data_IF_473455180259
#
_entry.id   IF_473455180259
#
_cell.length_a   1.000
_cell.length_b   1.000
_cell.length_c   1.000
_cell.angle_alpha   90.00
_cell.angle_beta   90.00
_cell.angle_gamma   90.00
#
_symmetry.space_group_name_H-M   'P 1'
#
loop_
_entity.id
_entity.type
_entity.pdbx_description
1 polymer ?
#
# COMPACT_ATOMS: atom_id res chain seq x y z
N UNK A 1 22.14 17.57 -24.20
CA UNK A 1 21.45 16.54 -25.00
C UNK A 1 19.79 17.49 -24.12
N UNK A 2 19.75 16.91 -23.32
CA UNK A 2 18.36 16.94 -22.77
C UNK A 2 17.71 18.26 -22.47
N UNK A 3 18.30 19.36 -22.35
CA UNK A 3 18.52 20.69 -21.80
C UNK A 3 17.29 20.61 -22.95
N UNK A 4 17.53 20.97 -24.63
CA UNK A 4 16.48 21.76 -25.44
C UNK A 4 15.36 20.67 -25.50
N UNK A 5 15.31 19.63 -25.05
CA UNK A 5 14.01 18.77 -25.03
C UNK A 5 12.97 19.28 -24.29
N UNK A 6 13.62 18.99 -23.16
CA UNK A 6 12.65 19.75 -22.02
C UNK A 6 12.01 21.22 -21.66
N UNK A 7 13.42 21.94 -22.66
CA UNK A 7 12.46 23.57 -23.10
C UNK A 7 11.66 23.58 -24.07
N UNK A 8 11.52 22.65 -25.24
CA UNK A 8 10.28 22.53 -25.90
C UNK A 8 9.23 21.94 -25.80
N UNK A 9 9.36 21.27 -24.48
CA UNK A 9 7.99 20.65 -24.08
C UNK A 9 7.49 21.59 -23.73
N UNK A 10 5.52 21.40 -24.16
CA UNK A 10 4.37 22.46 -23.61
C UNK A 10 2.99 20.91 -24.03
N UNK A 11 2.46 20.92 -22.68
CA UNK A 11 1.58 20.05 -22.06
C UNK A 11 0.34 21.16 -22.65
N UNK A 12 -0.84 20.37 -23.41
CA UNK A 12 -1.97 21.26 -23.56
C UNK A 12 -2.42 20.73 -21.93
N UNK A 13 -3.04 22.22 -21.38
CA UNK A 13 -3.92 22.19 -20.40
C UNK A 13 -4.96 21.68 -19.98
N UNK A 14 -5.67 21.41 -21.50
CA UNK A 14 -6.84 20.65 -21.25
C UNK A 14 -6.62 19.43 -21.07
N UNK A 15 -5.41 18.44 -21.70
CA UNK A 15 -5.39 17.04 -21.67
C UNK A 15 -4.76 17.39 -20.09
N UNK A 16 -3.80 18.24 -19.53
CA UNK A 16 -3.19 18.14 -18.45
C UNK A 16 -4.91 17.88 -17.63
N UNK A 17 -5.51 18.50 -17.40
CA UNK A 17 -6.91 18.86 -16.22
C UNK A 17 -7.50 17.33 -16.78
N UNK A 18 -7.53 16.51 -17.75
CA UNK A 18 -8.22 15.60 -17.50
C UNK A 18 -7.73 14.39 -17.00
N UNK A 19 -6.18 14.13 -17.23
CA UNK A 19 -4.80 13.49 -16.22
C UNK A 19 -5.47 13.50 -15.06
N UNK A 20 -5.34 14.84 -14.46
CA UNK A 20 -5.70 14.94 -13.51
C UNK A 20 -6.67 14.49 -12.67
N UNK A 21 -7.85 14.54 -13.09
CA UNK A 21 -9.45 14.17 -12.76
C UNK A 21 -8.72 12.52 -12.76
N UNK A 22 -8.91 12.25 -13.99
CA UNK A 22 -8.74 10.67 -13.82
C UNK A 22 -7.74 10.40 -12.98
N UNK A 23 -6.56 10.13 -12.39
CA UNK A 23 -5.90 10.52 -11.61
C UNK A 23 -6.28 10.48 -10.25
N UNK A 24 -7.26 11.75 -9.80
CA UNK A 24 -8.13 11.92 -8.69
C UNK A 24 -9.53 10.97 -8.62
N UNK A 25 -9.67 10.27 -9.79
CA UNK A 25 -10.69 9.25 -9.30
C UNK A 25 -10.13 7.77 -9.46
N UNK A 26 -9.01 7.44 -9.82
CA UNK A 26 -8.14 6.28 -9.69
C UNK A 26 -7.48 6.39 -8.00
N UNK A 27 -6.92 7.28 -7.30
CA UNK A 27 -7.10 7.43 -6.25
C UNK A 27 -7.99 7.06 -5.22
N UNK A 28 -9.22 7.71 -5.75
CA UNK A 28 -10.36 7.41 -5.03
C UNK A 28 -11.10 6.18 -5.06
N UNK A 29 -10.81 5.23 -5.80
CA UNK A 29 -10.63 3.83 -5.83
C UNK A 29 -9.77 3.30 -5.19
N UNK A 30 -8.85 3.30 -5.54
CA UNK A 30 -7.60 2.88 -4.55
C UNK A 30 -7.63 3.14 -3.15
N UNK A 31 -8.32 3.90 -2.47
CA UNK A 31 -8.40 4.24 -1.05
C UNK A 31 -9.94 3.52 -0.46
N UNK A 32 -10.72 3.28 -1.42
CA UNK A 32 -12.13 2.39 -1.35
C UNK A 32 -11.59 0.74 -1.39
N UNK A 33 -10.47 0.22 -2.04
CA UNK A 33 -10.04 -0.68 -1.86
C UNK A 33 -9.28 -1.21 -0.38
N UNK A 34 -8.38 -0.35 -0.02
CA UNK A 34 -8.26 -0.05 1.16
C UNK A 34 -8.57 -0.48 2.31
N UNK A 35 -9.95 0.16 2.23
CA UNK A 35 -11.00 0.07 3.17
C UNK A 35 -12.30 -0.72 3.54
N UNK A 36 -11.72 -1.78 2.30
CA UNK A 36 -13.31 -2.44 2.04
C UNK A 36 -13.14 -3.59 3.03
N UNK A 37 -14.32 -3.31 3.67
CA UNK A 37 -14.39 -4.59 4.88
C UNK A 37 -14.14 -6.00 4.27
N UNK A 38 -14.71 -6.27 3.20
CA UNK A 38 -14.80 -7.68 3.01
C UNK A 38 -13.79 -8.23 2.68
N UNK A 39 -12.23 -7.51 1.95
CA UNK A 39 -11.41 -7.97 1.53
C UNK A 39 -10.13 -8.92 2.51
N UNK A 40 -10.34 -9.75 2.49
CA UNK A 40 -8.88 -10.44 3.11
C UNK A 40 -7.98 -10.07 3.09
N UNK A 41 -7.12 -10.44 4.36
CA UNK A 41 -5.71 -9.90 4.71
C UNK A 41 -4.73 -9.86 3.78
N UNK A 42 -4.57 -11.36 2.86
CA UNK A 42 -3.87 -11.21 1.93
C UNK A 42 -3.67 -10.41 0.63
N UNK A 43 -5.12 -9.93 0.44
CA UNK A 43 -5.44 -9.13 -0.71
C UNK A 43 -5.38 -8.01 -0.55
N UNK A 44 -5.14 -7.33 1.11
CA UNK A 44 -4.74 -5.92 1.33
C UNK A 44 -3.21 -5.94 1.20
N UNK A 45 -2.99 -6.84 1.61
CA UNK A 45 -0.84 -7.12 1.62
C UNK A 45 -0.74 -7.24 0.51
N UNK A 46 -1.34 -7.63 -0.69
CA UNK A 46 -0.83 -7.49 -1.92
C UNK A 46 -1.06 -6.11 -3.32
N UNK A 47 -2.14 -5.66 -2.62
CA UNK A 47 -2.70 -4.32 -2.79
C UNK A 47 -1.62 -3.26 -2.55
N UNK A 48 -1.01 -3.01 -1.39
CA UNK A 48 -0.18 -2.53 -0.42
C UNK A 48 1.34 -2.89 -1.34
N UNK A 49 1.57 -4.13 -1.61
CA UNK A 49 2.81 -3.97 -1.84
C UNK A 49 2.92 -3.80 -3.49
N UNK A 50 1.86 -4.07 -4.22
CA UNK A 50 1.85 -3.41 -5.06
C UNK A 50 1.70 -1.79 -5.23
N UNK A 51 1.35 -1.17 -4.56
CA UNK A 51 1.28 0.13 -4.67
C UNK A 51 2.95 0.78 -4.30
N UNK A 52 3.11 -0.01 -3.30
CA UNK A 52 4.65 0.25 -3.04
C UNK A 52 5.73 0.28 -3.85
N UNK A 53 5.99 -1.22 -5.00
CA UNK A 53 6.30 -1.82 -6.19
C UNK A 53 6.68 -0.60 -7.03
N UNK A 54 4.81 -0.30 -7.53
CA UNK A 54 4.70 0.97 -8.20
C UNK A 54 5.60 2.57 -7.97
N UNK A 55 5.78 2.39 -7.06
CA UNK A 55 6.40 4.06 -6.11
C UNK A 55 5.72 5.01 -6.08
N UNK A 56 3.73 4.18 -5.81
CA UNK A 56 2.88 5.27 -5.83
C UNK A 56 2.08 5.55 -4.22
N UNK A 57 2.69 4.19 -3.71
CA UNK A 57 2.62 4.02 -2.23
C UNK A 57 2.46 5.63 -1.17
N UNK A 58 2.95 6.28 -1.67
CA UNK A 58 3.17 7.32 -0.83
C UNK A 58 1.86 8.73 -0.85
N UNK A 59 1.15 8.25 -1.74
CA UNK A 59 -0.30 8.64 -2.25
C UNK A 59 -1.24 8.47 -0.84
N UNK A 60 -1.01 7.09 -0.64
CA UNK A 60 -1.85 6.37 0.67
C UNK A 60 -0.96 5.81 2.08
N UNK A 61 -0.20 6.54 2.17
CA UNK A 61 0.41 6.47 3.47
C UNK A 61 -0.37 6.36 4.84
N UNK A 62 -1.55 7.23 5.07
CA UNK A 62 -2.42 6.77 6.10
C UNK A 62 -3.20 5.66 5.95
N UNK A 63 -3.73 5.83 4.73
CA UNK A 63 -4.11 4.09 4.55
C UNK A 63 -3.92 3.00 4.75
N UNK A 64 -2.39 2.88 4.34
CA UNK A 64 -1.89 1.62 4.53
C UNK A 64 -0.87 1.20 6.01
N UNK A 65 -0.56 2.70 6.44
CA UNK A 65 -0.40 2.81 7.66
C UNK A 65 -1.29 2.01 8.80
N UNK A 66 -2.81 2.66 8.80
CA UNK A 66 -3.97 1.84 9.11
C UNK A 66 -4.19 0.40 9.24
N UNK A 67 -3.84 -0.08 7.73
CA UNK A 67 -4.37 -1.31 7.42
C UNK A 67 -3.15 -2.02 8.22
N UNK A 68 -1.86 -2.19 8.05
CA UNK A 68 -0.78 -2.72 8.58
C UNK A 68 -1.17 -2.78 10.71
N UNK A 69 -1.56 -1.72 10.95
CA UNK A 69 -2.14 -1.37 12.69
C UNK A 69 -2.78 -2.40 12.13
N UNK A 70 -3.89 -2.63 12.22
CA UNK A 70 -4.94 -3.44 12.10
C UNK A 70 -4.30 -4.77 11.91
N UNK A 71 -3.72 -5.18 10.95
CA UNK A 71 -3.01 -6.39 11.03
C UNK A 71 -2.35 -6.76 11.79
N UNK A 72 -1.55 -5.89 12.64
CA UNK A 72 -0.56 -6.24 13.37
C UNK A 72 -0.94 -6.72 15.00
N UNK A 73 -2.45 -6.38 15.19
CA UNK A 73 -2.99 -5.83 16.80
C UNK A 73 -3.90 -6.75 16.56
N UNK A 74 -4.39 -7.20 15.18
CA UNK A 74 -5.22 -8.45 15.38
C UNK A 74 -4.86 -10.00 15.81
N UNK A 75 -4.64 -9.44 16.93
CA UNK A 75 -3.78 -11.01 17.45
C UNK A 75 -4.95 -12.23 17.53
N UNK A 76 -6.23 -11.98 17.07
CA UNK A 76 -7.42 -13.51 17.27
C UNK A 76 -8.25 -13.10 15.58
N UNK A 77 -7.98 -12.62 14.78
CA UNK A 77 -8.93 -13.05 13.77
C UNK A 77 -8.06 -14.26 13.07
N UNK A 78 -8.17 -15.52 13.41
CA UNK A 78 -8.12 -17.08 12.62
C UNK A 78 -6.71 -17.32 13.25
N UNK A 79 -6.77 -18.52 14.51
CA UNK A 79 -6.33 -19.69 14.63
C UNK A 79 -6.92 -20.36 13.39
N UNK A 80 -7.81 -20.24 12.56
CA UNK A 80 -8.24 -21.03 11.68
C UNK A 80 -7.54 -20.32 10.50
N UNK A 81 -7.12 -19.53 10.03
CA UNK A 81 -6.47 -18.85 8.96
C UNK A 81 -5.36 -19.65 9.31
N UNK A 82 -4.37 -19.28 10.65
CA UNK A 82 -2.55 -19.34 11.06
C UNK A 82 -2.73 -21.47 9.83
N UNK A 83 -3.69 -21.83 10.15
CA UNK A 83 -3.50 -23.06 9.44
C UNK A 83 -3.57 -22.96 7.87
N UNK A 84 -4.12 -21.57 7.37
CA UNK A 84 -4.28 -21.91 5.94
C UNK A 84 -3.38 -20.41 5.19
N UNK A 85 -2.08 -19.51 6.31
CA UNK A 85 -1.38 -19.16 5.55
C UNK A 85 -0.53 -19.64 5.02
N UNK A 86 -0.14 -19.40 3.42
CA UNK A 86 0.94 -19.87 2.91
C UNK A 86 1.98 -19.64 3.38
N UNK A 87 3.24 -20.01 2.61
CA UNK A 87 4.16 -19.34 2.77
C UNK A 87 4.53 -18.10 2.52
N UNK A 88 4.06 -17.47 0.83
CA UNK A 88 4.01 -16.53 0.68
C UNK A 88 3.22 -15.53 1.54
N UNK A 89 1.98 -15.59 2.07
CA UNK A 89 1.29 -14.44 2.51
C UNK A 89 1.79 -14.39 3.62
N UNK A 90 2.40 -15.37 4.39
CA UNK A 90 3.83 -15.39 5.66
C UNK A 90 4.38 -14.25 5.83
N UNK A 91 5.44 -14.71 4.68
CA UNK A 91 6.26 -13.96 4.12
C UNK A 91 6.30 -12.64 3.79
N UNK A 92 5.39 -11.98 2.99
CA UNK A 92 4.39 -10.62 2.48
C UNK A 92 4.34 -10.16 4.04
N UNK A 93 3.34 -10.34 4.26
CA UNK A 93 3.09 -9.69 5.63
C UNK A 93 4.22 -9.64 7.02
N UNK A 94 5.34 -10.30 7.27
CA UNK A 94 6.33 -10.28 7.68
C UNK A 94 7.12 -9.16 7.36
N UNK A 95 7.34 -9.02 5.74
CA UNK A 95 8.27 -8.11 5.13
C UNK A 95 7.73 -6.67 5.53
N UNK A 96 6.07 -6.71 4.66
CA UNK A 96 6.05 -5.09 5.21
C UNK A 96 5.44 -4.93 6.20
N UNK A 97 5.34 -5.68 7.60
CA UNK A 97 5.22 -5.14 9.12
C UNK A 97 6.74 -4.66 9.35
N UNK A 98 7.62 -5.06 8.96
CA UNK A 98 9.14 -4.95 9.12
C UNK A 98 9.39 -3.72 8.60
N UNK A 99 9.07 -3.70 7.49
CA UNK A 99 9.25 -2.57 6.07
C UNK A 99 8.66 -1.11 6.97
N UNK A 100 7.44 -1.33 7.55
CA UNK A 100 6.71 0.02 8.32
C UNK A 100 7.17 0.09 9.74
N UNK A 101 8.36 -0.41 10.12
CA UNK A 101 8.36 -0.54 11.49
C UNK A 101 7.67 -1.18 12.79
N UNK A 102 6.81 -1.60 12.24
CA UNK A 102 5.83 -2.73 13.23
C UNK A 102 6.53 -3.84 13.81
N UNK A 103 7.49 -3.39 14.85
CA UNK A 103 8.54 -4.28 15.55
C UNK A 103 7.79 -5.23 16.42
N UNK A 104 7.38 -6.49 17.03
CA UNK A 104 7.16 -7.70 17.48
C UNK A 104 8.21 -7.15 18.63
N UNK A 105 7.53 -6.79 19.52
CA UNK A 105 8.18 -6.29 21.07
C UNK A 105 9.82 -5.84 21.44
N UNK A 106 10.65 -4.79 21.00
CA UNK A 106 11.68 -4.60 21.28
C UNK A 106 12.32 -5.47 22.48
N UNK A 107 12.98 -6.49 22.39
CA UNK A 107 13.91 -7.02 23.16
C UNK A 107 14.33 -6.36 23.85
N UNK A 108 13.85 -5.98 25.39
CA UNK A 108 15.26 -4.76 25.64
C UNK A 108 16.47 -5.48 26.39
N UNK A 109 17.57 -5.42 25.66
CA UNK A 109 18.79 -5.46 26.65
C UNK A 109 19.08 -4.40 26.71
N UNK A 110 19.79 -4.13 28.14
CA UNK A 110 20.48 -3.77 28.92
C UNK A 110 21.03 -2.64 28.46
#
# INVERSE_FOLDING_TARGET
MWADAFTSFSLDDKVQKKYDEAIQELKQQVRSMLMTKGSTTIEKLILIDTLERLGVGYHFEQEIENQLREIFFSKSQDKDQLDNYDLFATALQFRLLRQHHYHYKKFYIL
#
